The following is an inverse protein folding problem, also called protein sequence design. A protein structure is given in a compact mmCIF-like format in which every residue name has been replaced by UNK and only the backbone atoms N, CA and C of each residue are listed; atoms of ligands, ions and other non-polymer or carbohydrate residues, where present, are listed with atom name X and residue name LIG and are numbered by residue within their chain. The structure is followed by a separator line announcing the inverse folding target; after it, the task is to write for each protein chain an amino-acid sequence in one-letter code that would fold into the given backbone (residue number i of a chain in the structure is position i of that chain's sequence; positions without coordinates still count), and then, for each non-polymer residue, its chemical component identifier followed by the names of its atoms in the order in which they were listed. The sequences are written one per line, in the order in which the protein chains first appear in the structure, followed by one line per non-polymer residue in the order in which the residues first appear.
data_IF_328189174310
#
_entry.id   IF_328189174310
#
_cell.length_a   1.000
_cell.length_b   1.000
_cell.length_c   1.000
_cell.angle_alpha   90.00
_cell.angle_beta   90.00
_cell.angle_gamma   90.00
#
_symmetry.space_group_name_H-M   'P 1'
#
loop_
_entity.id
_entity.type
_entity.pdbx_description
1 polymer ?
#
# COMPACT_ATOMS: atom_id res chain seq x y z
N UNK A 1 -18.02 -15.52 -10.25
CA UNK A 1 -16.41 -16.24 -10.56
C UNK A 1 -16.74 -15.02 -11.59
N UNK A 2 -15.57 -14.07 -11.86
CA UNK A 2 -15.32 -13.68 -12.60
C UNK A 2 -14.07 -13.76 -13.35
N UNK A 3 -13.20 -15.09 -12.81
CA UNK A 3 -12.37 -15.90 -13.07
C UNK A 3 -12.41 -16.75 -13.82
N UNK A 4 -12.28 -17.32 -15.48
CA UNK A 4 -12.50 -18.24 -16.18
C UNK A 4 -12.24 -19.79 -15.32
N UNK A 5 -12.97 -20.64 -15.20
CA UNK A 5 -12.78 -21.89 -14.60
C UNK A 5 -13.14 -23.16 -15.25
N UNK A 6 -12.07 -23.89 -14.88
CA UNK A 6 -12.40 -25.46 -16.05
C UNK A 6 -13.84 -26.58 -15.81
N UNK A 7 -14.30 -26.40 -14.49
CA UNK A 7 -14.86 -26.97 -13.56
C UNK A 7 -16.57 -26.54 -14.10
N UNK A 8 -17.19 -27.81 -14.82
CA UNK A 8 -17.91 -28.16 -16.11
C UNK A 8 -19.23 -27.17 -14.76
N UNK A 9 -19.39 -26.97 -13.74
CA UNK A 9 -20.69 -26.47 -13.14
C UNK A 9 -20.43 -25.26 -13.21
N UNK A 10 -19.35 -24.37 -13.30
CA UNK A 10 -18.93 -22.97 -13.55
C UNK A 10 -19.60 -22.46 -14.87
N UNK A 11 -19.54 -23.48 -16.07
CA UNK A 11 -20.13 -23.07 -17.18
C UNK A 11 -20.71 -22.19 -17.77
N UNK A 12 -21.84 -22.19 -16.55
CA UNK A 12 -22.82 -20.66 -17.13
C UNK A 12 -22.47 -19.66 -16.74
N UNK A 13 -21.72 -19.71 -16.42
CA UNK A 13 -20.91 -18.11 -15.82
C UNK A 13 -19.92 -17.74 -17.01
N UNK A 14 -19.22 -18.32 -17.80
CA UNK A 14 -18.27 -17.85 -18.72
C UNK A 14 -19.02 -16.42 -19.46
N UNK A 15 -19.88 -15.89 -19.51
CA UNK A 15 -20.45 -14.43 -19.90
C UNK A 15 -19.79 -13.52 -18.79
N UNK A 16 -19.85 -14.07 -17.65
CA UNK A 16 -19.28 -12.80 -16.89
C UNK A 16 -18.11 -12.89 -16.42
N UNK A 17 -16.75 -13.83 -17.28
CA UNK A 17 -15.55 -13.34 -16.76
C UNK A 17 -15.19 -12.39 -17.76
N UNK A 18 -13.62 -12.01 -16.70
CA UNK A 18 -13.36 -10.51 -17.74
C UNK A 18 -13.47 -9.36 -17.95
N UNK A 19 -14.83 -9.00 -16.49
CA UNK A 19 -15.22 -7.82 -16.22
C UNK A 19 -14.73 -6.85 -15.43
N UNK A 20 -14.64 -5.79 -15.38
CA UNK A 20 -14.23 -5.36 -14.17
C UNK A 20 -16.06 -4.84 -13.39
N UNK A 21 -15.91 -5.90 -12.36
CA UNK A 21 -16.46 -5.61 -11.34
C UNK A 21 -17.09 -4.63 -9.96
N UNK A 22 -16.06 -3.74 -10.03
CA UNK A 22 -16.05 -3.05 -9.12
C UNK A 22 -14.49 -2.14 -9.26
N UNK A 23 -15.33 -0.94 -9.16
CA UNK A 23 -13.88 0.29 -9.07
C UNK A 23 -13.57 0.96 -7.85
N UNK A 24 -12.76 1.21 -7.31
CA UNK A 24 -12.64 2.25 -5.70
C UNK A 24 -11.81 3.47 -6.32
N UNK A 25 -12.59 4.41 -5.77
CA UNK A 25 -12.48 5.43 -5.58
C UNK A 25 -11.02 6.16 -5.00
N UNK A 26 -9.48 6.71 -5.48
CA UNK A 26 -8.63 6.70 -5.21
C UNK A 26 -8.69 8.33 -4.70
N UNK A 27 -8.15 8.69 -3.47
CA UNK A 27 -8.24 10.18 -3.15
C UNK A 27 -7.19 11.05 -4.24
N UNK A 28 -6.80 10.53 -5.21
CA UNK A 28 -6.00 10.79 -6.27
C UNK A 28 -5.06 10.53 -7.29
N UNK A 29 -4.51 10.77 -8.39
CA UNK A 29 -3.63 9.81 -9.56
C UNK A 29 -2.04 9.64 -8.60
N UNK A 30 -1.22 8.97 -9.70
CA UNK A 30 -0.25 8.72 -9.08
C UNK A 30 0.37 7.23 -8.23
N UNK A 31 -0.43 6.19 -8.06
CA UNK A 31 -0.65 4.98 -7.73
C UNK A 31 0.44 4.22 -8.42
N UNK A 32 1.48 3.51 -7.97
CA UNK A 32 2.19 2.73 -8.81
C UNK A 32 1.72 1.32 -8.59
N UNK A 33 1.50 0.85 -6.90
CA UNK A 33 1.35 -0.31 -6.55
C UNK A 33 0.21 -0.65 -5.53
N UNK A 34 -0.52 -1.72 -5.77
CA UNK A 34 -1.76 -1.76 -4.83
C UNK A 34 -0.89 -3.72 -4.19
N UNK A 35 -1.15 -3.63 -2.89
CA UNK A 35 -0.97 -5.12 -2.53
C UNK A 35 -1.96 -5.46 -1.17
N UNK A 36 -2.26 -6.34 -1.48
CA UNK A 36 -2.98 -7.51 0.11
C UNK A 36 -2.20 -9.17 0.21
N UNK A 37 -2.78 -9.72 1.18
CA UNK A 37 -2.11 -11.06 1.46
C UNK A 37 -3.42 -11.99 1.95
N UNK A 38 -3.50 -13.48 1.51
CA UNK A 38 -4.15 -14.04 1.46
C UNK A 38 -4.82 -14.15 3.25
N UNK A 39 -4.03 -13.82 3.86
CA UNK A 39 -4.51 -13.73 5.73
C UNK A 39 -4.64 -12.30 6.44
N UNK A 40 -4.52 -11.19 4.77
CA UNK A 40 -4.89 -9.92 5.72
C UNK A 40 -6.47 -9.52 5.08
N UNK A 41 -7.20 -8.87 5.58
CA UNK A 41 -8.69 -8.07 4.92
C UNK A 41 -8.76 -6.46 4.66
N UNK A 42 -7.13 -6.06 4.24
CA UNK A 42 -6.59 -4.66 3.67
C UNK A 42 -6.40 -5.01 2.36
N UNK A 43 -6.31 -4.09 1.27
CA UNK A 43 -6.24 -4.05 0.52
C UNK A 43 -5.41 -2.52 0.89
N UNK A 44 -3.90 -2.79 0.38
CA UNK A 44 -3.21 -1.16 0.30
C UNK A 44 -3.04 -0.32 -1.00
N UNK A 45 -2.85 0.78 -0.87
CA UNK A 45 -2.24 1.11 -2.60
C UNK A 45 -1.30 2.14 -2.38
N UNK A 46 -0.56 2.78 -3.12
CA UNK A 46 0.33 3.97 -2.99
C UNK A 46 -0.23 5.19 -3.42
N UNK A 47 0.49 6.54 -3.28
CA UNK A 47 0.21 7.27 -4.43
C UNK A 47 1.56 8.02 -4.72
N UNK A 48 2.38 7.25 -4.68
CA UNK A 48 3.86 8.41 -4.61
C UNK A 48 4.52 9.39 -5.43
N UNK A 49 3.33 8.90 -6.72
CA UNK A 49 3.85 10.26 -7.86
C UNK A 49 2.32 11.03 -7.93
N UNK A 50 1.84 11.71 -7.11
CA UNK A 50 0.92 12.37 -6.47
C UNK A 50 1.67 13.82 -6.32
N UNK A 51 1.11 14.89 -6.88
CA UNK A 51 1.81 16.24 -6.38
C UNK A 51 1.64 16.74 -5.21
N UNK A 52 0.48 16.45 -4.80
CA UNK A 52 0.09 16.44 -2.88
C UNK A 52 1.00 15.79 -2.23
N UNK A 53 1.74 16.65 -0.98
CA UNK A 53 2.53 16.04 -0.04
C UNK A 53 1.52 14.96 0.42
N UNK A 54 0.31 15.58 0.83
CA UNK A 54 -1.01 14.64 1.72
C UNK A 54 -0.57 13.36 1.53
N UNK A 55 -0.78 13.60 -0.33
CA UNK A 55 -1.07 12.18 -0.67
C UNK A 55 -0.19 11.34 -0.97
N UNK A 56 0.97 12.36 -1.08
CA UNK A 56 2.45 11.48 -1.87
C UNK A 56 3.54 10.59 -0.75
N UNK A 57 2.58 10.94 0.67
CA UNK A 57 3.38 10.53 1.66
C UNK A 57 2.57 9.80 2.26
N UNK A 58 1.41 9.33 1.87
CA UNK A 58 0.86 8.23 2.31
C UNK A 58 0.52 7.12 2.17
N UNK A 59 -0.19 6.15 2.62
CA UNK A 59 -1.08 4.94 2.32
C UNK A 59 -2.59 4.91 2.32
N UNK A 60 -3.61 4.40 1.52
CA UNK A 60 -4.76 4.30 1.17
C UNK A 60 -4.97 3.00 1.47
N UNK A 61 -5.94 2.44 2.79
CA UNK A 61 -6.21 1.10 3.28
C UNK A 61 -7.31 1.05 2.60
N UNK A 62 -8.20 0.07 2.01
CA UNK A 62 -9.32 -0.57 2.05
C UNK A 62 -9.83 -1.42 2.80
N UNK A 63 -10.82 -1.98 3.62
CA UNK A 63 -11.35 -2.99 4.09
C UNK A 63 -11.76 -4.01 2.75
N UNK A 64 -11.59 -4.93 2.68
CA UNK A 64 -11.95 -5.75 2.53
C UNK A 64 -13.31 -6.98 2.51
N UNK A 65 -13.52 -6.83 3.58
CA UNK A 65 -14.62 -6.84 4.03
C UNK A 65 -15.86 -6.03 3.57
N UNK A 66 -15.89 -4.65 3.74
CA UNK A 66 -16.83 -4.14 3.00
C UNK A 66 -16.18 -2.96 2.69
N UNK A 67 -16.00 -2.78 1.06
CA UNK A 67 -15.91 -1.61 0.24
C UNK A 67 -16.35 -0.75 0.08
N UNK A 68 -17.86 -0.25 0.87
CA UNK A 68 -18.16 0.68 0.84
C UNK A 68 -18.08 1.36 1.82
N UNK A 69 -17.35 1.39 2.46
CA UNK A 69 -16.54 2.36 3.42
C UNK A 69 -15.81 3.09 3.14
N UNK A 70 -15.31 4.16 3.28
CA UNK A 70 -13.79 5.04 2.81
C UNK A 70 -12.70 4.36 3.36
N UNK A 71 -11.76 4.84 2.66
CA UNK A 71 -10.56 3.79 3.11
C UNK A 71 -9.69 4.95 4.59
N UNK A 72 -9.49 3.86 4.91
CA UNK A 72 -8.30 4.38 5.90
C UNK A 72 -6.64 5.08 5.07
N UNK A 73 -6.42 6.74 5.86
CA UNK A 73 -4.99 6.93 4.98
C UNK A 73 -4.27 6.83 6.30
N UNK A 74 -3.02 6.23 5.91
CA UNK A 74 -2.00 6.35 6.89
C UNK A 74 -0.71 7.37 6.72
N UNK A 75 -0.24 7.82 7.21
CA UNK A 75 0.84 9.10 6.80
C UNK A 75 1.79 8.39 7.11
N UNK A 76 2.77 8.07 6.48
CA UNK A 76 3.97 7.74 6.39
C UNK A 76 4.82 8.37 6.61
N UNK A 77 5.07 9.40 6.27
CA UNK A 77 6.33 10.89 6.39
C UNK A 77 5.77 10.66 7.99
N UNK A 78 4.88 11.18 8.68
CA UNK A 78 4.70 11.37 10.20
C UNK A 78 5.01 10.03 10.73
N UNK A 79 4.22 8.86 10.41
CA UNK A 79 4.62 7.98 11.39
C UNK A 79 5.95 7.28 12.16
N UNK A 80 6.89 7.56 10.57
CA UNK A 80 8.36 7.41 10.55
C UNK A 80 9.27 8.48 11.88
N UNK A 81 8.36 9.23 12.05
CA UNK A 81 9.19 10.09 12.86
C UNK A 81 9.86 11.03 12.59
N UNK A 82 10.56 10.85 11.28
CA UNK A 82 11.54 12.00 10.97
C UNK A 82 11.01 13.42 10.92
N UNK A 83 12.00 14.37 10.74
CA UNK A 83 11.37 15.55 10.16
C UNK A 83 11.02 15.68 9.26
N UNK A 84 10.20 16.88 9.08
CA UNK A 84 9.44 17.12 7.57
C UNK A 84 10.59 17.81 6.96
N UNK A 85 10.89 17.91 5.79
CA UNK A 85 11.65 18.33 4.69
C UNK A 85 11.54 18.81 3.22
N UNK A 86 11.72 19.95 3.39
CA UNK A 86 11.19 20.64 1.81
C UNK A 86 10.84 19.70 0.98
N UNK A 87 11.78 18.97 0.46
CA UNK A 87 11.29 18.21 -0.54
C UNK A 87 10.02 16.95 -0.28
N UNK A 88 9.33 15.93 -0.78
CA UNK A 88 8.52 14.77 -0.82
C UNK A 88 9.60 13.54 -0.34
N UNK A 89 8.96 13.11 0.44
CA UNK A 89 9.19 11.57 1.10
C UNK A 89 8.21 11.24 0.11
N UNK A 90 8.14 10.13 -0.68
CA UNK A 90 7.31 9.42 -1.63
C UNK A 90 6.97 7.85 -0.32
N UNK A 91 6.08 7.42 0.31
CA UNK A 91 5.61 6.55 0.47
C UNK A 91 4.98 5.23 -0.79
N UNK A 92 6.36 3.83 -0.90
CA UNK A 92 5.74 3.59 -1.79
C UNK A 92 6.16 2.34 -1.18
N UNK A 93 5.42 0.95 -1.90
CA UNK A 93 5.67 0.07 -2.53
C UNK A 93 5.53 -0.85 -1.46
N UNK A 94 4.02 -1.18 -0.67
CA UNK A 94 4.18 -1.81 0.89
C UNK A 94 4.35 -3.57 -0.15
N UNK A 95 4.53 -3.92 1.08
CA UNK A 95 5.64 -5.47 0.74
C UNK A 95 4.86 -6.20 2.08
N UNK A 96 4.56 -7.64 2.38
CA UNK A 96 4.00 -8.18 3.49
C UNK A 96 5.37 -9.23 4.07
N UNK A 97 5.15 -9.20 5.10
CA UNK A 97 5.76 -10.22 5.95
C UNK A 97 5.30 -11.81 5.06
N UNK A 98 6.38 -12.73 5.12
CA UNK A 98 5.79 -14.16 4.95
C UNK A 98 4.71 -14.48 5.09
N UNK A 99 4.42 -14.66 7.04
CA UNK A 99 3.45 -14.70 7.72
C UNK A 99 1.90 -13.89 7.18
N UNK A 100 2.50 -12.45 6.69
CA UNK A 100 1.40 -11.84 6.08
C UNK A 100 0.44 -10.78 7.59
N UNK A 101 1.55 -10.74 8.66
CA UNK A 101 0.68 -9.70 9.14
C UNK A 101 1.73 -8.73 9.82
N UNK A 102 2.55 -8.22 8.81
CA UNK A 102 3.00 -7.17 8.53
C UNK A 102 3.09 -6.26 7.22
N UNK A 103 2.81 -4.98 7.14
CA UNK A 103 3.26 -4.64 6.06
C UNK A 103 4.35 -3.12 6.37
N UNK A 104 5.30 -3.65 5.04
CA UNK A 104 6.75 -2.71 5.53
C UNK A 104 6.52 -1.64 3.94
N UNK A 105 6.37 -0.61 4.59
CA UNK A 105 6.39 0.39 3.48
C UNK A 105 7.88 1.53 3.29
N UNK A 106 8.16 1.55 1.97
CA UNK A 106 9.50 2.77 2.22
C UNK A 106 8.93 4.44 2.27
N UNK A 107 9.93 4.92 2.71
CA UNK A 107 9.45 6.26 2.94
C UNK A 107 10.49 6.45 2.11
N UNK A 108 10.63 7.01 0.70
CA UNK A 108 11.71 7.11 -0.09
C UNK A 108 11.85 8.94 -0.37
N UNK A 109 13.06 8.97 0.12
CA UNK A 109 13.24 10.39 0.41
C UNK A 109 14.91 10.67 -0.82
N UNK A 110 15.03 12.13 -1.12
CA UNK A 110 16.01 12.15 -1.68
C UNK A 110 17.77 11.09 -1.37
N UNK A 111 18.89 11.50 -2.24
CA UNK A 111 20.23 11.29 -1.93
C UNK A 111 20.31 11.59 -0.54
N UNK A 112 20.32 12.60 0.01
CA UNK A 112 20.79 13.72 0.94
C UNK A 112 20.02 13.62 1.84
N UNK A 113 18.06 12.93 1.89
CA UNK A 113 17.46 12.94 2.96
C UNK A 113 17.37 12.01 3.44
N UNK A 114 17.00 11.92 5.13
CA UNK A 114 16.88 10.42 5.57
C UNK A 114 16.03 9.89 5.25
N UNK A 115 15.80 8.54 4.69
CA UNK A 115 14.49 7.94 4.58
C UNK A 115 14.44 6.50 5.60
N UNK A 116 13.08 5.76 5.27
CA UNK A 116 12.92 5.10 6.48
C UNK A 116 12.13 3.57 5.74
N UNK A 117 12.16 2.70 6.09
CA UNK A 117 11.17 1.98 6.36
C UNK A 117 10.42 1.82 7.56
N UNK A 118 9.02 2.09 7.13
CA UNK A 118 8.08 1.89 8.45
C UNK A 118 7.18 0.91 8.36
N UNK A 119 7.06 0.04 8.82
CA UNK A 119 6.66 -1.57 9.53
C UNK A 119 5.09 -1.05 10.14
N UNK A 120 4.17 -1.84 9.54
CA UNK A 120 2.60 -1.74 10.27
C UNK A 120 2.50 -3.06 10.57
N UNK A 121 1.58 -2.90 11.75
CA UNK A 121 0.71 -4.45 12.24
C UNK A 121 -0.48 -4.40 11.18
N UNK A 122 -0.43 -4.95 10.50
CA UNK A 122 -1.41 -5.30 9.65
C UNK A 122 -2.75 -5.46 9.87
N UNK A 123 -3.62 -5.99 10.97
CA UNK A 123 -4.87 -6.50 11.88
C UNK A 123 -5.18 -5.16 11.94
N UNK A 124 -4.12 -3.84 12.78
CA UNK A 124 -4.77 -3.06 13.84
C UNK A 124 -4.36 -1.62 13.10
N UNK A 125 -3.39 -1.74 12.05
CA UNK A 125 -2.60 -0.96 10.81
C UNK A 125 -2.17 0.69 11.44
N UNK A 126 -1.41 0.13 12.81
CA UNK A 126 -0.54 0.68 13.84
C UNK A 126 0.90 0.42 13.15
N UNK A 127 2.14 1.43 13.47
CA UNK A 127 3.19 1.48 13.48
C UNK A 127 3.47 0.59 14.52
N UNK A 128 4.26 -0.94 13.79
CA UNK A 128 4.92 -1.66 14.39
C UNK A 128 6.50 -1.23 14.86
N UNK A 129 6.56 -0.82 14.19
CA UNK A 129 8.80 -0.35 13.70
C UNK A 129 8.81 0.20 12.82
N UNK A 130 9.64 1.71 13.10
CA UNK A 130 10.54 2.31 12.04
C UNK A 130 11.63 1.97 12.11
N UNK A 131 12.62 1.85 10.37
CA UNK A 131 13.41 1.14 10.21
C UNK A 131 14.31 2.72 9.55
N UNK A 132 15.36 3.07 10.46
CA UNK A 132 16.30 4.19 9.30
C UNK A 132 17.58 3.54 9.86
N UNK A 133 18.49 4.03 8.73
CA UNK A 133 19.98 3.65 8.88
C UNK A 133 20.53 4.96 8.50
N UNK A 134 21.92 5.32 8.38
CA UNK A 134 22.37 6.49 7.67
C UNK A 134 22.82 5.95 6.57
N UNK A 135 22.92 4.69 6.48
CA UNK A 135 23.32 3.87 4.84
C UNK A 135 21.97 4.03 4.37
N UNK A 136 20.46 4.03 4.58
CA UNK A 136 19.72 3.84 3.67
C UNK A 136 19.35 4.55 2.94
N UNK A 137 20.26 5.08 1.89
CA UNK A 137 19.93 6.21 1.02
C UNK A 137 18.79 5.73 -0.24
N UNK A 138 17.93 6.56 -0.26
CA UNK A 138 16.66 6.55 -1.18
C UNK A 138 16.07 4.89 -1.47
N UNK A 139 15.86 3.87 -0.17
CA UNK A 139 15.12 2.97 -0.37
C UNK A 139 13.52 3.31 -0.94
N UNK A 140 13.05 1.68 -1.77
CA UNK A 140 12.17 1.95 -3.07
C UNK A 140 11.79 0.56 -2.91
N UNK A 141 11.67 -0.63 -3.75
CA UNK A 141 11.91 -1.74 -3.84
C UNK A 141 11.93 -2.78 -2.66
N UNK A 142 10.98 -3.54 -1.97
CA UNK A 142 11.17 -4.55 -0.52
C UNK A 142 10.83 -5.85 -1.26
N UNK A 143 11.53 -6.86 -1.23
CA UNK A 143 10.97 -8.28 -1.56
C UNK A 143 10.90 -9.02 -0.35
N UNK A 144 10.22 -9.91 0.08
CA UNK A 144 10.04 -10.87 1.45
C UNK A 144 10.85 -12.31 0.66
#
# INVERSE_FOLDING_TARGET
ISTPHDNPKFAKYKSKNWKVVQELPMPGAGNLFVKTHPKSKHLWADMPMNPERENAESMVVFNMNDLTKPPVKIDVAKDSGLPMTKALRRAVHQEFSQDGTEVWVSLWGGKTDQSAIVVYDDKTLKVKKVITDPKMITPTGKFN
#
